data_IF_729412383305
#
_entry.id   IF_729412383305
#
_cell.length_a   1.000
_cell.length_b   1.000
_cell.length_c   1.000
_cell.angle_alpha   90.00
_cell.angle_beta   90.00
_cell.angle_gamma   90.00
#
_symmetry.space_group_name_H-M   'P 1'
#
loop_
_entity.id
_entity.type
_entity.pdbx_description
1 polymer ?
2 non-polymer ?
#
# COMPACT_ATOMS: atom_id res chain seq x y z
N UNK A 10 12.27 -5.61 13.28
CA UNK A 10 11.90 -6.27 12.03
C UNK A 10 10.63 -5.67 11.43
N UNK A 11 10.53 -5.73 10.11
CA UNK A 11 9.37 -5.18 9.42
C UNK A 11 8.68 -6.26 8.57
N UNK A 12 7.42 -6.52 8.88
CA UNK A 12 6.65 -7.53 8.15
C UNK A 12 5.76 -6.88 7.09
N UNK A 13 6.40 -6.35 6.04
CA UNK A 13 5.67 -5.70 4.96
C UNK A 13 5.09 -6.73 3.99
N UNK A 14 5.96 -7.33 3.19
CA UNK A 14 5.54 -8.33 2.21
C UNK A 14 4.41 -9.21 2.75
N UNK A 15 4.60 -9.74 3.96
CA UNK A 15 3.60 -10.58 4.60
C UNK A 15 2.24 -9.88 4.62
N UNK A 16 2.26 -8.58 4.93
CA UNK A 16 1.03 -7.80 4.98
C UNK A 16 0.61 -7.36 3.58
N UNK A 17 1.58 -7.04 2.75
CA UNK A 17 1.31 -6.61 1.39
C UNK A 17 0.52 -7.67 0.63
N UNK A 18 0.97 -8.92 0.71
CA UNK A 18 0.30 -10.03 0.06
C UNK A 18 -1.10 -10.23 0.62
N UNK A 19 -1.29 -9.87 1.89
CA UNK A 19 -2.58 -9.99 2.55
C UNK A 19 -3.61 -9.08 1.90
N UNK A 20 -3.22 -7.85 1.63
CA UNK A 20 -4.11 -6.87 1.00
C UNK A 20 -4.51 -7.29 -0.41
N UNK A 21 -3.63 -8.03 -1.08
CA UNK A 21 -3.95 -8.60 -2.39
C UNK A 21 -5.08 -9.61 -2.21
N UNK A 22 -4.93 -10.47 -1.20
CA UNK A 22 -5.94 -11.48 -0.88
C UNK A 22 -7.30 -10.83 -0.62
N UNK A 23 -7.32 -9.84 0.28
CA UNK A 23 -8.55 -9.14 0.63
C UNK A 23 -9.15 -8.45 -0.59
N UNK A 24 -8.28 -7.95 -1.47
CA UNK A 24 -8.70 -7.30 -2.70
C UNK A 24 -9.45 -8.27 -3.64
N UNK A 25 -8.79 -9.36 -4.01
CA UNK A 25 -9.41 -10.34 -4.90
C UNK A 25 -10.68 -10.91 -4.27
N UNK A 26 -10.67 -11.04 -2.95
CA UNK A 26 -11.87 -11.42 -2.22
C UNK A 26 -13.00 -10.44 -2.48
N UNK A 27 -12.68 -9.15 -2.37
CA UNK A 27 -13.66 -8.09 -2.58
C UNK A 27 -14.24 -8.14 -3.99
N UNK A 28 -13.38 -8.23 -5.01
CA UNK A 28 -13.86 -8.26 -6.38
C UNK A 28 -14.72 -9.51 -6.65
N UNK A 29 -14.36 -10.62 -6.01
CA UNK A 29 -15.16 -11.83 -6.08
C UNK A 29 -16.56 -11.58 -5.54
N UNK A 30 -16.62 -10.99 -4.35
CA UNK A 30 -17.90 -10.63 -3.73
C UNK A 30 -18.74 -9.77 -4.67
N UNK A 31 -18.10 -8.77 -5.27
CA UNK A 31 -18.78 -7.91 -6.25
C UNK A 31 -19.39 -8.73 -7.39
N UNK A 32 -18.60 -9.64 -7.95
CA UNK A 32 -19.07 -10.47 -9.07
C UNK A 32 -20.28 -11.31 -8.71
N UNK A 33 -20.13 -12.14 -7.68
CA UNK A 33 -21.22 -13.03 -7.26
C UNK A 33 -22.48 -12.24 -6.91
N UNK A 34 -22.30 -11.17 -6.15
CA UNK A 34 -23.42 -10.29 -5.79
C UNK A 34 -24.10 -9.74 -7.04
N UNK A 35 -23.32 -9.39 -8.05
CA UNK A 35 -23.88 -8.86 -9.29
C UNK A 35 -24.76 -9.89 -9.98
N UNK A 36 -24.26 -11.13 -10.06
CA UNK A 36 -25.04 -12.23 -10.63
C UNK A 36 -26.39 -12.36 -9.90
N UNK A 37 -26.31 -12.42 -8.56
CA UNK A 37 -27.50 -12.49 -7.73
C UNK A 37 -28.47 -11.35 -8.04
N UNK A 38 -27.92 -10.16 -8.22
CA UNK A 38 -28.70 -8.96 -8.52
C UNK A 38 -29.49 -9.12 -9.81
N UNK A 39 -28.79 -9.50 -10.88
CA UNK A 39 -29.45 -9.69 -12.17
C UNK A 39 -30.58 -10.71 -12.10
N UNK A 40 -30.29 -11.84 -11.45
CA UNK A 40 -31.33 -12.84 -11.19
C UNK A 40 -32.55 -12.21 -10.53
N UNK A 41 -32.29 -11.49 -9.44
CA UNK A 41 -33.33 -10.83 -8.66
C UNK A 41 -34.19 -9.89 -9.52
N UNK A 42 -33.53 -9.16 -10.43
CA UNK A 42 -34.23 -8.25 -11.33
C UNK A 42 -35.17 -9.02 -12.25
N UNK A 43 -34.66 -10.10 -12.84
CA UNK A 43 -35.51 -10.95 -13.68
C UNK A 43 -36.76 -11.39 -12.92
N UNK A 44 -36.53 -11.93 -11.73
CA UNK A 44 -37.61 -12.38 -10.84
C UNK A 44 -38.66 -11.31 -10.59
N UNK A 45 -38.20 -10.12 -10.20
CA UNK A 45 -39.11 -9.01 -9.94
C UNK A 45 -39.92 -8.68 -11.19
N UNK A 46 -39.24 -8.65 -12.33
CA UNK A 46 -39.90 -8.36 -13.61
C UNK A 46 -41.02 -9.37 -13.86
N UNK A 47 -40.75 -10.64 -13.59
CA UNK A 47 -41.74 -11.69 -13.78
C UNK A 47 -42.87 -11.53 -12.77
N UNK A 48 -42.53 -11.13 -11.56
CA UNK A 48 -43.52 -10.91 -10.52
C UNK A 48 -44.48 -9.79 -10.90
N UNK A 49 -43.93 -8.71 -11.42
CA UNK A 49 -44.74 -7.57 -11.86
C UNK A 49 -45.71 -7.99 -12.96
N UNK A 50 -45.21 -8.77 -13.90
CA UNK A 50 -46.03 -9.27 -15.00
C UNK A 50 -47.27 -9.98 -14.47
N UNK A 51 -47.04 -10.92 -13.56
CA UNK A 51 -48.16 -11.69 -13.00
C UNK A 51 -49.07 -10.86 -12.08
N UNK A 52 -48.49 -9.83 -11.44
CA UNK A 52 -49.30 -8.87 -10.69
C UNK A 52 -50.32 -8.21 -11.60
N UNK A 53 -49.85 -7.58 -12.68
CA UNK A 53 -50.74 -6.88 -13.60
C UNK A 53 -51.77 -7.85 -14.22
N UNK A 54 -51.33 -9.07 -14.50
CA UNK A 54 -52.24 -10.08 -15.04
C UNK A 54 -53.39 -10.38 -14.10
N UNK A 55 -53.06 -10.78 -12.87
CA UNK A 55 -54.09 -11.12 -11.90
C UNK A 55 -54.95 -9.93 -11.50
N UNK A 56 -54.39 -8.73 -11.67
CA UNK A 56 -55.16 -7.51 -11.48
C UNK A 56 -56.25 -7.40 -12.54
N UNK A 57 -55.83 -7.27 -13.80
CA UNK A 57 -56.77 -7.16 -14.91
C UNK A 57 -57.81 -8.28 -14.88
N UNK A 58 -57.35 -9.47 -14.53
CA UNK A 58 -58.22 -10.62 -14.30
C UNK A 58 -59.28 -10.29 -13.27
N UNK A 59 -58.84 -9.94 -12.06
CA UNK A 59 -59.77 -9.61 -10.97
C UNK A 59 -60.81 -8.58 -11.40
N UNK A 60 -60.37 -7.58 -12.13
CA UNK A 60 -61.25 -6.53 -12.65
C UNK A 60 -62.35 -7.12 -13.54
N UNK A 61 -61.92 -7.80 -14.62
CA UNK A 61 -62.85 -8.42 -15.55
C UNK A 61 -63.82 -9.37 -14.88
N UNK A 62 -63.30 -10.20 -13.98
CA UNK A 62 -64.10 -11.16 -13.25
C UNK A 62 -65.11 -10.48 -12.33
N UNK A 63 -64.74 -9.32 -11.78
CA UNK A 63 -65.67 -8.54 -10.97
C UNK A 63 -66.84 -8.06 -11.81
N UNK A 64 -66.51 -7.40 -12.93
CA UNK A 64 -67.55 -6.89 -13.83
C UNK A 64 -68.48 -8.00 -14.29
N UNK A 65 -67.90 -9.11 -14.74
CA UNK A 65 -68.66 -10.23 -15.24
C UNK A 65 -69.51 -10.88 -14.13
N UNK A 66 -68.97 -10.89 -12.92
CA UNK A 66 -69.69 -11.42 -11.77
C UNK A 66 -70.96 -10.61 -11.54
N UNK A 67 -70.82 -9.29 -11.46
CA UNK A 67 -71.99 -8.45 -11.26
C UNK A 67 -73.00 -8.61 -12.40
N UNK A 68 -72.49 -8.72 -13.63
CA UNK A 68 -73.35 -8.96 -14.79
C UNK A 68 -74.21 -10.21 -14.60
N UNK A 69 -73.54 -11.34 -14.35
CA UNK A 69 -74.23 -12.61 -14.19
C UNK A 69 -75.20 -12.62 -13.02
N UNK A 70 -74.81 -11.98 -11.92
CA UNK A 70 -75.67 -11.86 -10.76
C UNK A 70 -76.94 -11.14 -11.13
N UNK A 71 -76.79 -10.05 -11.90
CA UNK A 71 -77.94 -9.28 -12.35
C UNK A 71 -78.86 -10.10 -13.26
N UNK A 72 -78.28 -10.82 -14.22
CA UNK A 72 -79.07 -11.66 -15.12
C UNK A 72 -79.86 -12.72 -14.34
N UNK A 73 -79.19 -13.38 -13.40
CA UNK A 73 -79.82 -14.38 -12.55
C UNK A 73 -80.99 -13.76 -11.78
N UNK A 74 -80.76 -12.57 -11.23
CA UNK A 74 -81.82 -11.83 -10.54
C UNK A 74 -83.05 -11.64 -11.43
N UNK A 75 -82.82 -11.02 -12.59
CA UNK A 75 -83.88 -10.76 -13.54
C UNK A 75 -84.67 -12.02 -13.90
N UNK A 76 -83.96 -13.08 -14.29
CA UNK A 76 -84.61 -14.33 -14.66
C UNK A 76 -85.40 -14.96 -13.52
N UNK A 77 -84.86 -14.89 -12.30
CA UNK A 77 -85.58 -15.37 -11.13
C UNK A 77 -86.89 -14.61 -10.93
N UNK A 78 -86.85 -13.30 -11.16
CA UNK A 78 -88.06 -12.50 -11.11
C UNK A 78 -89.05 -12.92 -12.21
N UNK A 79 -88.52 -13.18 -13.41
CA UNK A 79 -89.33 -13.65 -14.53
C UNK A 79 -90.10 -14.92 -14.14
N UNK A 80 -89.38 -15.88 -13.57
CA UNK A 80 -89.99 -17.12 -13.11
C UNK A 80 -91.01 -16.87 -12.00
N UNK A 81 -90.63 -16.06 -11.02
CA UNK A 81 -91.49 -15.77 -9.88
C UNK A 81 -92.77 -15.05 -10.29
N UNK A 82 -92.75 -14.46 -11.49
CA UNK A 82 -93.94 -13.79 -12.01
C UNK A 82 -94.78 -14.71 -12.91
N UNK A 83 -94.11 -15.53 -13.72
CA UNK A 83 -94.83 -16.45 -14.61
C UNK A 83 -95.51 -17.59 -13.87
N UNK A 84 -94.81 -18.13 -12.87
CA UNK A 84 -95.30 -19.28 -12.09
C UNK A 84 -96.71 -19.16 -11.50
N UNK A 85 -97.05 -18.00 -10.90
CA UNK A 85 -98.42 -17.91 -10.37
C UNK A 85 -99.51 -17.92 -11.45
N UNK A 86 -99.14 -17.74 -12.72
CA UNK A 86 -100.13 -17.77 -13.80
C UNK A 86 -100.11 -19.12 -14.51
N UNK A 87 -99.82 -20.18 -13.76
CA UNK A 87 -99.78 -21.52 -14.33
C UNK A 87 -100.73 -22.46 -13.60
N UNK A 88 -100.39 -23.74 -13.58
CA UNK A 88 -101.22 -24.74 -12.92
C UNK A 88 -100.82 -24.91 -11.46
N UNK A 89 -101.65 -25.62 -10.70
CA UNK A 89 -101.38 -25.85 -9.28
C UNK A 89 -100.21 -26.81 -9.10
N UNK A 90 -100.27 -27.95 -9.78
CA UNK A 90 -99.21 -28.96 -9.69
C UNK A 90 -97.97 -28.46 -10.42
N UNK A 91 -98.20 -27.73 -11.51
CA UNK A 91 -97.11 -27.14 -12.28
C UNK A 91 -96.56 -25.92 -11.54
N UNK A 92 -97.43 -25.25 -10.80
CA UNK A 92 -97.01 -24.08 -10.02
C UNK A 92 -95.99 -24.51 -8.97
N UNK A 93 -96.36 -25.55 -8.21
CA UNK A 93 -95.45 -26.12 -7.23
C UNK A 93 -94.20 -26.69 -7.91
N UNK A 94 -94.43 -27.41 -9.00
CA UNK A 94 -93.35 -28.01 -9.79
C UNK A 94 -92.28 -26.98 -10.12
N UNK A 95 -92.71 -25.90 -10.77
CA UNK A 95 -91.83 -24.83 -11.21
C UNK A 95 -91.21 -24.08 -10.05
N UNK A 96 -92.00 -23.85 -9.01
CA UNK A 96 -91.50 -23.19 -7.81
C UNK A 96 -90.28 -23.93 -7.26
N UNK A 97 -90.49 -25.19 -6.91
CA UNK A 97 -89.42 -26.03 -6.38
C UNK A 97 -88.25 -26.12 -7.37
N UNK A 98 -88.57 -26.23 -8.65
CA UNK A 98 -87.56 -26.29 -9.70
C UNK A 98 -86.62 -25.08 -9.67
N UNK A 99 -87.20 -23.89 -9.55
CA UNK A 99 -86.43 -22.65 -9.50
C UNK A 99 -85.61 -22.58 -8.22
N UNK A 100 -86.28 -22.82 -7.08
CA UNK A 100 -85.62 -22.74 -5.79
C UNK A 100 -84.49 -23.76 -5.67
N UNK A 101 -84.52 -24.79 -6.52
CA UNK A 101 -83.42 -25.74 -6.60
C UNK A 101 -82.39 -25.29 -7.63
N UNK A 102 -82.84 -24.51 -8.62
CA UNK A 102 -81.96 -23.99 -9.65
C UNK A 102 -80.97 -23.00 -9.04
N UNK A 103 -81.44 -22.27 -8.02
CA UNK A 103 -80.56 -21.37 -7.30
C UNK A 103 -79.44 -22.13 -6.58
N UNK A 104 -79.76 -23.35 -6.16
CA UNK A 104 -78.81 -24.19 -5.42
C UNK A 104 -77.67 -24.70 -6.30
N UNK A 105 -76.47 -24.19 -6.07
CA UNK A 105 -75.29 -24.66 -6.78
C UNK A 105 -74.24 -25.19 -5.80
N UNK A 106 -74.01 -26.50 -5.85
CA UNK A 106 -73.08 -27.15 -4.94
C UNK A 106 -71.64 -27.01 -5.41
N UNK A 107 -70.70 -27.05 -4.47
CA UNK A 107 -69.28 -26.91 -4.79
C UNK A 107 -68.76 -28.02 -5.68
N UNK A 108 -69.36 -29.20 -5.59
CA UNK A 108 -68.98 -30.31 -6.46
C UNK A 108 -69.32 -29.97 -7.90
N UNK A 109 -70.58 -29.57 -8.10
CA UNK A 109 -71.05 -29.09 -9.39
C UNK A 109 -70.13 -27.99 -9.92
N UNK A 110 -69.80 -27.03 -9.06
CA UNK A 110 -68.92 -25.92 -9.43
C UNK A 110 -67.54 -26.38 -9.90
N UNK A 111 -66.93 -27.28 -9.13
CA UNK A 111 -65.66 -27.88 -9.50
C UNK A 111 -65.75 -28.52 -10.87
N UNK A 112 -66.88 -29.17 -11.13
CA UNK A 112 -67.12 -29.78 -12.44
C UNK A 112 -67.19 -28.72 -13.54
N UNK A 113 -67.92 -27.64 -13.29
CA UNK A 113 -68.08 -26.58 -14.29
C UNK A 113 -66.75 -25.93 -14.63
N UNK A 114 -66.04 -25.47 -13.61
CA UNK A 114 -64.77 -24.79 -13.84
C UNK A 114 -63.75 -25.73 -14.46
N UNK A 115 -63.80 -27.00 -14.03
CA UNK A 115 -62.99 -28.04 -14.61
C UNK A 115 -63.22 -28.08 -16.11
N UNK A 116 -64.38 -28.56 -16.53
CA UNK A 116 -64.73 -28.66 -17.94
C UNK A 116 -64.47 -27.38 -18.74
N UNK A 117 -64.66 -26.23 -18.10
CA UNK A 117 -64.36 -24.95 -18.74
C UNK A 117 -62.87 -24.82 -19.08
N UNK A 118 -62.00 -25.00 -18.09
CA UNK A 118 -60.57 -24.84 -18.31
C UNK A 118 -59.98 -26.00 -19.14
N UNK A 119 -60.61 -27.16 -19.08
CA UNK A 119 -60.19 -28.32 -19.86
C UNK A 119 -60.52 -28.14 -21.33
N UNK A 120 -61.75 -27.71 -21.60
CA UNK A 120 -62.16 -27.44 -22.98
C UNK A 120 -61.50 -26.17 -23.52
N UNK A 121 -61.07 -25.28 -22.63
CA UNK A 121 -60.31 -24.12 -23.05
C UNK A 121 -58.94 -24.59 -23.49
N UNK A 122 -58.41 -25.54 -22.73
CA UNK A 122 -57.13 -26.18 -23.00
C UNK A 122 -57.14 -26.96 -24.31
N UNK A 123 -58.27 -27.56 -24.61
CA UNK A 123 -58.38 -28.39 -25.80
C UNK A 123 -58.74 -27.62 -27.06
N UNK A 124 -59.60 -26.61 -26.93
CA UNK A 124 -60.02 -25.83 -28.10
C UNK A 124 -58.92 -24.90 -28.61
N UNK A 125 -57.85 -24.78 -27.83
CA UNK A 125 -56.76 -23.85 -28.13
C UNK A 125 -55.47 -24.58 -28.53
N UNK A 126 -55.62 -25.69 -29.26
CA UNK A 126 -54.50 -26.53 -29.67
C UNK A 126 -53.55 -25.85 -30.66
N UNK B 11 -11.41 -4.87 4.79
CA UNK B 11 -12.01 -3.90 5.68
C UNK B 11 -10.96 -3.20 6.55
N UNK B 12 -9.72 -3.67 6.44
CA UNK B 12 -8.59 -3.03 7.08
C UNK B 12 -7.45 -2.86 6.09
N UNK B 13 -7.76 -2.23 4.95
CA UNK B 13 -6.78 -2.04 3.88
C UNK B 13 -6.13 -0.66 3.83
N UNK B 14 -6.91 0.44 3.96
CA UNK B 14 -6.26 1.75 4.00
C UNK B 14 -5.24 1.87 5.14
N UNK B 15 -5.59 1.31 6.29
CA UNK B 15 -4.69 1.27 7.44
C UNK B 15 -3.37 0.64 7.04
N UNK B 16 -3.47 -0.53 6.42
CA UNK B 16 -2.30 -1.25 5.92
C UNK B 16 -1.45 -0.39 5.02
N UNK B 17 -2.08 0.22 4.01
CA UNK B 17 -1.36 1.05 3.05
C UNK B 17 -0.62 2.21 3.69
N UNK B 18 -1.30 2.96 4.55
CA UNK B 18 -0.65 4.06 5.25
C UNK B 18 0.50 3.56 6.13
N UNK B 19 0.35 2.35 6.68
CA UNK B 19 1.42 1.75 7.45
C UNK B 19 2.64 1.44 6.58
N UNK B 20 2.39 0.91 5.39
CA UNK B 20 3.45 0.63 4.43
C UNK B 20 4.19 1.91 4.08
N UNK B 21 3.42 2.97 3.83
CA UNK B 21 3.99 4.28 3.49
C UNK B 21 4.88 4.77 4.63
N UNK B 22 4.38 4.68 5.86
CA UNK B 22 5.14 5.11 7.03
C UNK B 22 6.47 4.36 7.15
N UNK B 23 6.40 3.03 7.05
CA UNK B 23 7.60 2.21 7.17
C UNK B 23 8.62 2.48 6.07
N UNK B 24 8.13 2.66 4.84
CA UNK B 24 8.99 2.98 3.71
C UNK B 24 9.71 4.31 3.91
N UNK B 25 8.94 5.36 4.19
CA UNK B 25 9.48 6.68 4.44
C UNK B 25 10.53 6.64 5.56
N UNK B 26 10.22 5.88 6.61
CA UNK B 26 11.18 5.63 7.68
C UNK B 26 12.50 5.07 7.14
N UNK B 27 12.39 3.93 6.46
CA UNK B 27 13.54 3.23 5.90
C UNK B 27 14.42 4.13 5.03
N UNK B 28 13.80 4.88 4.12
CA UNK B 28 14.55 5.75 3.22
C UNK B 28 15.13 6.98 3.90
N UNK B 29 14.45 7.48 4.93
CA UNK B 29 15.01 8.57 5.73
C UNK B 29 16.29 8.07 6.37
N UNK B 30 16.23 6.86 6.93
CA UNK B 30 17.40 6.22 7.52
C UNK B 30 18.52 6.02 6.51
N UNK B 31 18.16 5.64 5.29
CA UNK B 31 19.16 5.46 4.23
C UNK B 31 19.83 6.78 3.88
N UNK B 32 19.04 7.85 3.79
CA UNK B 32 19.57 9.18 3.51
C UNK B 32 20.56 9.61 4.59
N UNK B 33 20.15 9.48 5.85
CA UNK B 33 21.01 9.86 6.97
C UNK B 33 22.32 9.06 6.97
N UNK B 34 22.19 7.75 6.85
CA UNK B 34 23.36 6.86 6.85
C UNK B 34 24.29 7.19 5.70
N UNK B 35 23.71 7.56 4.56
CA UNK B 35 24.50 7.94 3.39
C UNK B 35 25.30 9.21 3.66
N UNK B 36 24.61 10.23 4.18
CA UNK B 36 25.27 11.50 4.48
C UNK B 36 26.42 11.32 5.48
N UNK B 37 26.14 10.63 6.57
CA UNK B 37 27.17 10.35 7.58
C UNK B 37 28.33 9.58 6.97
N UNK B 38 28.00 8.61 6.12
CA UNK B 38 29.02 7.82 5.42
C UNK B 38 29.94 8.70 4.59
N UNK B 39 29.35 9.63 3.85
CA UNK B 39 30.12 10.51 2.98
C UNK B 39 31.02 11.48 3.75
N UNK B 40 30.47 12.06 4.82
CA UNK B 40 31.26 12.95 5.66
C UNK B 40 32.44 12.18 6.26
N UNK B 41 32.17 10.98 6.76
CA UNK B 41 33.21 10.11 7.29
C UNK B 41 34.27 9.79 6.25
N UNK B 42 33.83 9.61 5.00
CA UNK B 42 34.74 9.34 3.90
C UNK B 42 35.70 10.52 3.69
N UNK B 43 35.13 11.72 3.64
CA UNK B 43 35.94 12.92 3.48
C UNK B 43 36.96 13.06 4.61
N UNK B 44 36.52 12.79 5.84
CA UNK B 44 37.43 12.84 6.99
C UNK B 44 38.58 11.85 6.85
N UNK B 45 38.24 10.61 6.49
CA UNK B 45 39.22 9.55 6.28
C UNK B 45 40.27 9.99 5.25
N UNK B 46 39.80 10.57 4.15
CA UNK B 46 40.71 11.03 3.10
C UNK B 46 41.63 12.16 3.58
N UNK B 47 41.07 13.12 4.31
CA UNK B 47 41.84 14.23 4.85
C UNK B 47 42.97 13.71 5.74
N UNK B 48 42.59 12.80 6.64
CA UNK B 48 43.56 12.09 7.46
C UNK B 48 44.65 11.47 6.62
N UNK B 49 44.25 10.67 5.63
CA UNK B 49 45.22 10.02 4.73
C UNK B 49 46.23 11.00 4.17
N UNK B 50 45.75 12.16 3.74
CA UNK B 50 46.62 13.24 3.29
C UNK B 50 47.64 13.56 4.38
N UNK B 51 47.16 13.76 5.60
CA UNK B 51 48.07 14.07 6.72
C UNK B 51 49.11 12.97 7.00
N UNK B 52 48.65 11.73 7.07
CA UNK B 52 49.51 10.56 7.33
C UNK B 52 50.58 10.40 6.26
N UNK B 53 50.21 10.64 5.01
CA UNK B 53 51.18 10.65 3.92
C UNK B 53 52.22 11.74 4.14
N UNK B 54 51.73 12.95 4.43
CA UNK B 54 52.59 14.10 4.69
C UNK B 54 53.64 13.79 5.75
N UNK B 55 53.18 13.31 6.91
CA UNK B 55 54.08 13.00 8.02
C UNK B 55 54.91 11.75 7.75
N UNK B 56 54.50 10.95 6.78
CA UNK B 56 55.30 9.80 6.36
C UNK B 56 56.54 10.29 5.63
N UNK B 57 56.35 11.07 4.57
CA UNK B 57 57.48 11.59 3.82
C UNK B 57 58.34 12.53 4.67
N UNK B 58 57.68 13.26 5.55
CA UNK B 58 58.36 14.15 6.48
C UNK B 58 59.25 13.31 7.38
N UNK B 59 58.69 12.23 7.93
CA UNK B 59 59.44 11.31 8.78
C UNK B 59 60.69 10.81 8.05
N UNK B 60 60.50 10.42 6.79
CA UNK B 60 61.58 9.98 5.94
C UNK B 60 62.73 11.01 5.86
N UNK B 61 62.41 12.20 5.35
CA UNK B 61 63.39 13.26 5.22
C UNK B 61 64.09 13.62 6.53
N UNK B 62 63.28 13.82 7.57
CA UNK B 62 63.79 14.13 8.90
C UNK B 62 64.79 13.07 9.36
N UNK B 63 64.47 11.80 9.10
CA UNK B 63 65.35 10.70 9.45
C UNK B 63 66.70 10.81 8.73
N UNK B 64 66.62 11.03 7.41
CA UNK B 64 67.82 11.18 6.60
C UNK B 64 68.74 12.29 7.11
N UNK B 65 68.17 13.49 7.28
CA UNK B 65 68.95 14.63 7.71
C UNK B 65 69.48 14.45 9.13
N UNK B 66 68.69 13.79 9.97
CA UNK B 66 69.10 13.47 11.34
C UNK B 66 70.36 12.64 11.35
N UNK B 67 70.35 11.54 10.59
CA UNK B 67 71.52 10.67 10.54
C UNK B 67 72.73 11.33 9.89
N UNK B 68 72.47 12.14 8.85
CA UNK B 68 73.54 12.91 8.20
C UNK B 68 74.25 13.82 9.20
N UNK B 69 73.48 14.69 9.85
CA UNK B 69 74.06 15.63 10.82
C UNK B 69 74.69 14.93 12.01
N UNK B 70 74.11 13.79 12.41
CA UNK B 70 74.67 12.99 13.49
C UNK B 70 76.07 12.51 13.11
N UNK B 71 76.19 11.97 11.89
CA UNK B 71 77.48 11.50 11.39
C UNK B 71 78.51 12.62 11.32
N UNK B 72 78.13 13.74 10.72
CA UNK B 72 79.00 14.91 10.62
C UNK B 72 79.50 15.32 12.01
N UNK B 73 78.57 15.40 12.96
CA UNK B 73 78.89 15.75 14.33
C UNK B 73 79.94 14.79 14.91
N UNK B 74 79.71 13.49 14.71
CA UNK B 74 80.64 12.47 15.19
C UNK B 74 82.05 12.70 14.63
N UNK B 75 82.13 12.92 13.33
CA UNK B 75 83.42 13.17 12.67
C UNK B 75 84.14 14.39 13.24
N UNK B 76 83.46 15.54 13.22
CA UNK B 76 84.04 16.77 13.74
C UNK B 76 84.52 16.61 15.18
N UNK B 77 83.72 15.94 15.99
CA UNK B 77 84.11 15.62 17.36
C UNK B 77 85.41 14.82 17.37
N UNK B 78 85.49 13.82 16.49
CA UNK B 78 86.67 12.97 16.41
C UNK B 78 87.93 13.77 16.03
N UNK B 79 87.80 14.77 15.17
CA UNK B 79 88.99 15.52 14.76
C UNK B 79 89.33 16.64 15.75
N UNK B 80 88.36 17.09 16.52
CA UNK B 80 88.65 17.96 17.66
C UNK B 80 89.51 17.14 18.61
N UNK B 81 89.08 15.90 18.84
CA UNK B 81 89.83 14.96 19.66
C UNK B 81 91.23 14.73 19.10
N UNK B 82 91.36 14.78 17.78
CA UNK B 82 92.66 14.62 17.14
C UNK B 82 93.58 15.83 17.34
N UNK B 83 93.04 17.03 17.15
CA UNK B 83 93.84 18.25 17.21
C UNK B 83 94.25 18.61 18.63
N UNK B 84 93.31 18.49 19.57
CA UNK B 84 93.53 18.90 20.97
C UNK B 84 94.91 18.56 21.60
N UNK B 85 95.36 17.29 21.51
CA UNK B 85 96.60 16.95 22.21
C UNK B 85 97.88 17.66 21.72
N UNK B 86 97.77 18.51 20.70
CA UNK B 86 98.94 19.24 20.21
C UNK B 86 98.93 20.69 20.70
N UNK B 87 98.13 20.98 21.71
CA UNK B 87 98.02 22.34 22.23
C UNK B 87 98.74 22.48 23.56
N UNK B 88 98.88 23.71 24.01
CA UNK B 88 99.35 23.97 25.37
C UNK B 88 98.28 23.51 26.35
N UNK B 89 98.70 23.22 27.58
CA UNK B 89 97.79 22.64 28.57
C UNK B 89 96.51 23.44 28.79
N UNK B 90 96.65 24.71 29.16
CA UNK B 90 95.48 25.57 29.35
C UNK B 90 94.57 25.60 28.13
N UNK B 91 95.19 25.73 26.96
CA UNK B 91 94.45 25.73 25.69
C UNK B 91 93.68 24.43 25.52
N UNK B 92 94.34 23.31 25.80
CA UNK B 92 93.71 21.99 25.74
C UNK B 92 92.48 21.95 26.64
N UNK B 93 92.61 22.46 27.86
CA UNK B 93 91.51 22.48 28.80
C UNK B 93 90.34 23.33 28.29
N UNK B 94 90.66 24.51 27.75
CA UNK B 94 89.64 25.40 27.21
C UNK B 94 88.87 24.74 26.07
N UNK B 95 89.61 24.18 25.12
CA UNK B 95 88.98 23.55 23.95
C UNK B 95 88.18 22.31 24.35
N UNK B 96 88.70 21.52 25.28
CA UNK B 96 87.99 20.35 25.78
C UNK B 96 86.68 20.76 26.43
N UNK B 97 86.75 21.79 27.26
CA UNK B 97 85.56 22.33 27.92
C UNK B 97 84.54 22.83 26.89
N UNK B 98 85.04 23.44 25.82
CA UNK B 98 84.18 24.00 24.78
C UNK B 98 83.49 22.91 23.96
N UNK B 99 84.23 21.86 23.59
CA UNK B 99 83.69 20.74 22.86
C UNK B 99 82.65 20.04 23.72
N UNK B 100 83.03 19.81 24.97
CA UNK B 100 82.16 19.22 25.98
C UNK B 100 80.83 19.96 26.05
N UNK B 101 80.92 21.28 26.17
CA UNK B 101 79.74 22.14 26.27
C UNK B 101 78.91 22.10 25.00
N UNK B 102 79.59 22.03 23.85
CA UNK B 102 78.94 22.07 22.55
C UNK B 102 77.97 20.92 22.35
N UNK B 103 78.34 19.73 22.80
CA UNK B 103 77.53 18.54 22.63
C UNK B 103 76.37 18.47 23.62
N UNK B 104 76.21 19.52 24.43
CA UNK B 104 75.12 19.60 25.38
C UNK B 104 74.11 20.67 24.96
N UNK B 105 72.98 20.22 24.42
CA UNK B 105 71.93 21.13 23.99
C UNK B 105 70.73 21.09 24.94
N UNK B 106 70.39 22.26 25.50
CA UNK B 106 69.30 22.34 26.45
C UNK B 106 67.98 22.69 25.77
N UNK B 107 66.87 22.44 26.48
CA UNK B 107 65.53 22.62 25.94
C UNK B 107 65.30 24.02 25.38
N UNK B 108 65.71 25.04 26.13
CA UNK B 108 65.55 26.42 25.70
C UNK B 108 66.33 26.71 24.42
N UNK B 109 67.53 26.13 24.34
CA UNK B 109 68.37 26.30 23.15
C UNK B 109 67.68 25.72 21.92
N UNK B 110 67.31 24.46 21.98
CA UNK B 110 66.66 23.81 20.83
C UNK B 110 65.30 24.43 20.48
N UNK B 111 64.55 24.86 21.49
CA UNK B 111 63.29 25.56 21.27
C UNK B 111 63.49 26.86 20.53
N UNK B 112 64.47 27.65 21.00
CA UNK B 112 64.84 28.89 20.35
C UNK B 112 65.41 28.65 18.94
N UNK B 113 65.87 27.43 18.70
CA UNK B 113 66.41 27.03 17.39
C UNK B 113 65.33 26.53 16.41
N UNK B 114 64.39 25.75 16.91
CA UNK B 114 63.31 25.22 16.09
C UNK B 114 62.56 26.34 15.37
N UNK B 115 62.28 27.41 16.10
CA UNK B 115 61.58 28.55 15.53
C UNK B 115 62.51 29.59 14.96
N UNK B 116 63.60 29.14 14.35
CA UNK B 116 64.58 30.03 13.74
C UNK B 116 64.07 30.62 12.44
N UNK B 117 63.89 29.76 11.44
CA UNK B 117 63.39 30.20 10.13
C UNK B 117 62.22 31.16 10.28
N UNK B 118 61.39 30.91 11.27
CA UNK B 118 60.22 31.76 11.51
C UNK B 118 60.63 33.09 12.14
N UNK B 119 61.57 33.05 13.09
CA UNK B 119 62.04 34.26 13.76
C UNK B 119 63.14 34.95 12.96
N UNK B 120 63.38 34.47 11.74
CA UNK B 120 64.35 35.10 10.86
C UNK B 120 63.67 35.63 9.59
N UNK B 121 63.08 36.81 9.72
CA UNK B 121 62.43 37.47 8.60
C UNK B 121 63.10 38.81 8.33
N UNK B 122 62.56 39.55 7.36
CA UNK B 122 63.09 40.86 6.98
C UNK B 122 64.56 40.81 6.53
N UNK C 10 13.45 7.63 -8.19
CA UNK C 10 13.43 6.30 -8.79
C UNK C 10 12.40 5.40 -8.11
N UNK C 11 12.09 5.71 -6.86
CA UNK C 11 11.18 4.89 -6.08
C UNK C 11 9.74 5.37 -6.19
N UNK C 12 8.96 4.68 -7.00
CA UNK C 12 7.56 5.03 -7.24
C UNK C 12 6.66 4.31 -6.25
N UNK C 13 6.90 4.50 -4.96
CA UNK C 13 6.15 3.79 -3.93
C UNK C 13 4.93 4.55 -3.35
N UNK C 14 5.14 5.78 -2.81
CA UNK C 14 3.98 6.43 -2.19
C UNK C 14 2.89 6.79 -3.20
N UNK C 15 3.30 7.10 -4.43
CA UNK C 15 2.34 7.42 -5.48
C UNK C 15 1.56 6.18 -5.87
N UNK C 16 2.25 5.05 -5.97
CA UNK C 16 1.63 3.78 -6.30
C UNK C 16 0.70 3.30 -5.18
N UNK C 17 1.15 3.45 -3.94
CA UNK C 17 0.36 3.05 -2.79
C UNK C 17 -0.89 3.91 -2.61
N UNK C 18 -0.75 5.21 -2.83
CA UNK C 18 -1.90 6.11 -2.78
C UNK C 18 -2.87 5.82 -3.92
N UNK C 19 -2.30 5.49 -5.08
CA UNK C 19 -3.11 5.03 -6.22
C UNK C 19 -3.94 3.81 -5.82
N UNK C 20 -3.31 2.88 -5.11
CA UNK C 20 -3.99 1.69 -4.59
C UNK C 20 -5.12 2.06 -3.62
N UNK C 21 -4.83 2.95 -2.66
CA UNK C 21 -5.84 3.43 -1.73
C UNK C 21 -7.06 3.94 -2.51
N UNK C 22 -6.80 4.76 -3.52
CA UNK C 22 -7.84 5.25 -4.41
C UNK C 22 -8.69 4.12 -4.99
N UNK C 23 -8.07 3.24 -5.79
CA UNK C 23 -8.86 2.23 -6.51
C UNK C 23 -9.53 1.16 -5.64
N UNK C 24 -8.94 0.87 -4.48
CA UNK C 24 -9.62 0.04 -3.49
C UNK C 24 -10.88 0.72 -3.05
N UNK C 25 -10.75 1.96 -2.61
CA UNK C 25 -11.91 2.72 -2.14
C UNK C 25 -12.98 2.83 -3.22
N UNK C 26 -12.54 2.94 -4.48
CA UNK C 26 -13.46 2.98 -5.62
C UNK C 26 -14.25 1.69 -5.74
N UNK C 27 -13.52 0.56 -5.72
CA UNK C 27 -14.14 -0.75 -5.78
C UNK C 27 -15.15 -0.96 -4.65
N UNK C 28 -14.72 -0.61 -3.44
CA UNK C 28 -15.56 -0.67 -2.25
C UNK C 28 -16.86 0.10 -2.45
N UNK C 29 -16.72 1.33 -2.93
CA UNK C 29 -17.87 2.19 -3.23
C UNK C 29 -18.82 1.53 -4.22
N UNK C 30 -18.28 1.03 -5.32
CA UNK C 30 -19.09 0.38 -6.35
C UNK C 30 -19.85 -0.81 -5.77
N UNK C 31 -19.16 -1.59 -4.94
CA UNK C 31 -19.80 -2.68 -4.22
C UNK C 31 -21.01 -2.18 -3.44
N UNK C 32 -20.77 -1.30 -2.47
CA UNK C 32 -21.85 -0.79 -1.61
C UNK C 32 -23.04 -0.26 -2.41
N UNK C 33 -22.74 0.46 -3.49
CA UNK C 33 -23.77 0.91 -4.43
C UNK C 33 -24.62 -0.26 -4.92
N UNK C 34 -23.96 -1.26 -5.48
CA UNK C 34 -24.65 -2.43 -6.00
C UNK C 34 -25.49 -3.13 -4.92
N UNK C 35 -24.97 -3.13 -3.70
CA UNK C 35 -25.65 -3.73 -2.55
C UNK C 35 -26.95 -2.99 -2.22
N UNK C 36 -26.88 -1.66 -2.17
CA UNK C 36 -28.09 -0.86 -1.96
C UNK C 36 -29.12 -1.13 -3.05
N UNK C 37 -28.67 -1.10 -4.30
CA UNK C 37 -29.53 -1.42 -5.44
C UNK C 37 -30.22 -2.77 -5.24
N UNK C 38 -29.44 -3.77 -4.83
CA UNK C 38 -29.95 -5.11 -4.54
C UNK C 38 -31.04 -5.07 -3.49
N UNK C 39 -30.78 -4.41 -2.36
CA UNK C 39 -31.76 -4.32 -1.28
C UNK C 39 -33.07 -3.71 -1.74
N UNK C 40 -32.97 -2.65 -2.53
CA UNK C 40 -34.16 -2.06 -3.15
C UNK C 40 -34.91 -3.08 -4.02
N UNK C 41 -34.17 -3.75 -4.89
CA UNK C 41 -34.77 -4.78 -5.75
C UNK C 41 -35.52 -5.83 -4.94
N UNK C 42 -34.92 -6.25 -3.83
CA UNK C 42 -35.50 -7.25 -2.95
C UNK C 42 -36.82 -6.76 -2.37
N UNK C 43 -36.78 -5.58 -1.76
CA UNK C 43 -37.98 -5.00 -1.16
C UNK C 43 -39.12 -4.85 -2.18
N UNK C 44 -38.83 -4.15 -3.26
CA UNK C 44 -39.83 -3.90 -4.30
C UNK C 44 -40.39 -5.20 -4.88
N UNK C 45 -39.52 -6.20 -5.05
CA UNK C 45 -39.93 -7.52 -5.51
C UNK C 45 -40.91 -8.16 -4.54
N UNK C 46 -40.60 -8.08 -3.25
CA UNK C 46 -41.44 -8.68 -2.22
C UNK C 46 -42.82 -8.02 -2.15
N UNK C 47 -42.86 -6.70 -2.15
CA UNK C 47 -44.13 -5.98 -2.16
C UNK C 47 -44.94 -6.34 -3.40
N UNK C 48 -44.25 -6.35 -4.55
CA UNK C 48 -44.85 -6.76 -5.81
C UNK C 48 -45.49 -8.14 -5.68
N UNK C 49 -44.79 -9.04 -4.98
CA UNK C 49 -45.28 -10.39 -4.75
C UNK C 49 -46.54 -10.40 -3.89
N UNK C 50 -46.55 -9.56 -2.85
CA UNK C 50 -47.72 -9.47 -1.98
C UNK C 50 -48.94 -8.99 -2.75
N UNK C 51 -48.74 -8.01 -3.63
CA UNK C 51 -49.80 -7.57 -4.54
C UNK C 51 -50.29 -8.71 -5.41
N UNK C 52 -49.33 -9.36 -6.07
CA UNK C 52 -49.58 -10.51 -6.94
C UNK C 52 -50.46 -11.56 -6.26
N UNK C 53 -50.12 -11.89 -5.02
CA UNK C 53 -50.89 -12.85 -4.23
C UNK C 53 -52.30 -12.33 -3.92
N UNK C 54 -52.36 -11.07 -3.49
CA UNK C 54 -53.64 -10.39 -3.22
C UNK C 54 -54.62 -10.56 -4.37
N UNK C 55 -54.20 -10.13 -5.56
CA UNK C 55 -55.09 -10.18 -6.72
C UNK C 55 -55.26 -11.59 -7.27
N UNK C 56 -54.32 -12.48 -6.94
CA UNK C 56 -54.48 -13.88 -7.28
C UNK C 56 -55.66 -14.46 -6.54
N UNK C 57 -55.62 -14.36 -5.21
CA UNK C 57 -56.69 -14.85 -4.36
C UNK C 57 -58.02 -14.19 -4.69
N UNK C 58 -57.97 -12.88 -4.94
CA UNK C 58 -59.16 -12.12 -5.29
C UNK C 58 -59.79 -12.62 -6.59
N UNK C 59 -58.97 -12.73 -7.63
CA UNK C 59 -59.41 -13.28 -8.91
C UNK C 59 -59.96 -14.70 -8.73
N UNK C 60 -59.40 -15.44 -7.77
CA UNK C 60 -59.87 -16.79 -7.46
C UNK C 60 -61.32 -16.78 -6.98
N UNK C 61 -61.56 -16.10 -5.86
CA UNK C 61 -62.90 -16.02 -5.30
C UNK C 61 -63.91 -15.46 -6.30
N UNK C 62 -63.53 -14.37 -6.95
CA UNK C 62 -64.36 -13.76 -7.99
C UNK C 62 -64.71 -14.77 -9.09
N UNK C 63 -63.74 -15.58 -9.47
CA UNK C 63 -63.96 -16.62 -10.48
C UNK C 63 -65.03 -17.60 -10.03
N UNK C 64 -64.86 -18.12 -8.81
CA UNK C 64 -65.84 -19.05 -8.25
C UNK C 64 -67.26 -18.49 -8.24
N UNK C 65 -67.43 -17.32 -7.63
CA UNK C 65 -68.76 -16.70 -7.57
C UNK C 65 -69.33 -16.41 -8.96
N UNK C 66 -68.46 -16.00 -9.88
CA UNK C 66 -68.86 -15.70 -11.25
C UNK C 66 -69.45 -16.94 -11.93
N UNK C 67 -68.70 -18.04 -11.87
CA UNK C 67 -69.20 -19.31 -12.41
C UNK C 67 -70.52 -19.71 -11.77
N UNK C 68 -70.61 -19.51 -10.45
CA UNK C 68 -71.83 -19.82 -9.71
C UNK C 68 -73.03 -19.10 -10.32
N UNK C 69 -72.96 -17.77 -10.37
CA UNK C 69 -74.05 -16.97 -10.91
C UNK C 69 -74.35 -17.28 -12.37
N UNK C 70 -73.32 -17.62 -13.14
CA UNK C 70 -73.51 -17.98 -14.55
C UNK C 70 -74.36 -19.25 -14.67
N UNK C 71 -74.02 -20.26 -13.87
CA UNK C 71 -74.77 -21.51 -13.88
C UNK C 71 -76.21 -21.32 -13.40
N UNK C 72 -76.39 -20.52 -12.35
CA UNK C 72 -77.73 -20.20 -11.87
C UNK C 72 -78.54 -19.54 -12.98
N UNK C 73 -77.92 -18.59 -13.67
CA UNK C 73 -78.54 -17.89 -14.78
C UNK C 73 -78.99 -18.86 -15.88
N UNK C 74 -78.10 -19.77 -16.29
CA UNK C 74 -78.50 -20.79 -17.26
C UNK C 74 -79.69 -21.59 -16.77
N UNK C 75 -79.54 -22.22 -15.62
CA UNK C 75 -80.60 -23.05 -15.04
C UNK C 75 -81.96 -22.38 -15.06
N UNK C 76 -81.99 -21.12 -14.61
CA UNK C 76 -83.20 -20.32 -14.68
C UNK C 76 -83.72 -20.18 -16.11
N UNK C 77 -82.82 -19.89 -17.05
CA UNK C 77 -83.23 -19.83 -18.46
C UNK C 77 -83.83 -21.13 -18.98
N UNK C 78 -83.11 -22.24 -18.82
CA UNK C 78 -83.59 -23.58 -19.17
C UNK C 78 -84.98 -23.83 -18.60
N UNK C 79 -85.14 -23.53 -17.31
CA UNK C 79 -86.45 -23.62 -16.67
C UNK C 79 -87.49 -22.83 -17.48
N UNK C 80 -87.17 -21.58 -17.81
CA UNK C 80 -88.04 -20.76 -18.65
C UNK C 80 -88.39 -21.39 -20.00
N UNK C 81 -87.38 -21.92 -20.68
CA UNK C 81 -87.54 -22.58 -21.96
C UNK C 81 -88.40 -23.83 -21.82
N UNK C 82 -88.49 -24.34 -20.59
CA UNK C 82 -89.30 -25.53 -20.33
C UNK C 82 -90.72 -25.21 -19.83
N UNK C 83 -90.96 -24.00 -19.34
CA UNK C 83 -92.32 -23.63 -18.95
C UNK C 83 -93.07 -22.93 -20.08
N UNK C 84 -92.33 -22.36 -21.02
CA UNK C 84 -92.93 -21.72 -22.18
C UNK C 84 -93.88 -22.63 -22.99
N UNK C 85 -93.49 -23.90 -23.24
CA UNK C 85 -94.41 -24.75 -24.01
C UNK C 85 -95.75 -24.99 -23.30
N UNK C 86 -95.74 -24.98 -21.97
CA UNK C 86 -96.97 -25.15 -21.20
C UNK C 86 -97.69 -23.82 -21.03
N UNK C 87 -97.02 -22.75 -21.42
CA UNK C 87 -97.59 -21.41 -21.35
C UNK C 87 -98.39 -21.08 -22.61
N UNK C 88 -99.41 -20.24 -22.44
CA UNK C 88 -100.25 -19.81 -23.55
C UNK C 88 -99.53 -18.88 -24.54
N UNK C 89 -99.88 -19.01 -25.82
CA UNK C 89 -99.24 -18.23 -26.89
C UNK C 89 -99.34 -16.72 -26.76
N UNK C 90 -100.18 -16.24 -25.84
CA UNK C 90 -100.26 -14.81 -25.58
C UNK C 90 -99.23 -14.42 -24.52
N UNK C 91 -98.98 -15.36 -23.62
CA UNK C 91 -97.98 -15.17 -22.57
C UNK C 91 -96.58 -15.57 -23.04
N UNK C 92 -96.53 -16.55 -23.94
CA UNK C 92 -95.25 -17.07 -24.46
C UNK C 92 -94.37 -15.98 -25.06
N UNK C 93 -94.95 -15.22 -25.99
CA UNK C 93 -94.22 -14.16 -26.69
C UNK C 93 -93.69 -13.11 -25.71
N UNK C 94 -94.55 -12.66 -24.80
CA UNK C 94 -94.19 -11.64 -23.82
C UNK C 94 -92.99 -12.06 -22.97
N UNK C 95 -93.09 -13.23 -22.35
CA UNK C 95 -92.04 -13.72 -21.47
C UNK C 95 -90.78 -14.07 -22.27
N UNK C 96 -90.96 -14.42 -23.54
CA UNK C 96 -89.83 -14.66 -24.43
C UNK C 96 -89.03 -13.38 -24.60
N UNK C 97 -89.71 -12.30 -24.96
CA UNK C 97 -89.08 -10.99 -25.09
C UNK C 97 -88.44 -10.55 -23.77
N UNK C 98 -89.14 -10.82 -22.68
CA UNK C 98 -88.67 -10.48 -21.35
C UNK C 98 -87.34 -11.14 -21.04
N UNK C 99 -87.24 -12.44 -21.32
CA UNK C 99 -85.98 -13.17 -21.14
C UNK C 99 -84.91 -12.65 -22.10
N UNK C 100 -85.33 -12.31 -23.32
CA UNK C 100 -84.43 -11.74 -24.32
C UNK C 100 -83.68 -10.53 -23.77
N UNK C 101 -84.43 -9.49 -23.39
CA UNK C 101 -83.85 -8.27 -22.81
C UNK C 101 -83.14 -8.52 -21.47
N UNK C 102 -83.71 -9.42 -20.67
CA UNK C 102 -83.13 -9.75 -19.37
C UNK C 102 -81.65 -10.11 -19.49
N UNK C 103 -81.29 -10.78 -20.58
CA UNK C 103 -79.92 -11.17 -20.84
C UNK C 103 -79.04 -9.99 -21.22
N UNK C 104 -79.64 -8.85 -21.53
CA UNK C 104 -78.86 -7.68 -21.89
C UNK C 104 -78.64 -6.74 -20.70
N UNK C 105 -77.36 -6.52 -20.38
CA UNK C 105 -76.97 -5.63 -19.29
C UNK C 105 -76.00 -4.58 -19.80
N UNK C 106 -76.44 -3.32 -19.77
CA UNK C 106 -75.60 -2.21 -20.25
C UNK C 106 -74.61 -1.78 -19.16
N UNK C 107 -73.56 -1.07 -19.56
CA UNK C 107 -72.58 -0.56 -18.62
C UNK C 107 -73.19 0.45 -17.65
N UNK C 108 -74.28 1.09 -18.08
CA UNK C 108 -74.99 2.04 -17.23
C UNK C 108 -75.70 1.33 -16.08
N UNK C 109 -76.40 0.25 -16.41
CA UNK C 109 -77.06 -0.59 -15.41
C UNK C 109 -76.04 -1.21 -14.47
N UNK C 110 -74.98 -1.76 -15.04
CA UNK C 110 -73.88 -2.36 -14.29
C UNK C 110 -73.34 -1.35 -13.28
N UNK C 111 -72.93 -0.20 -13.78
CA UNK C 111 -72.45 0.90 -12.95
C UNK C 111 -73.46 1.31 -11.88
N UNK C 112 -74.75 1.17 -12.20
CA UNK C 112 -75.82 1.56 -11.29
C UNK C 112 -75.97 0.60 -10.11
N UNK C 113 -76.07 -0.70 -10.40
CA UNK C 113 -76.15 -1.71 -9.34
C UNK C 113 -74.86 -1.78 -8.51
N UNK C 114 -73.71 -1.62 -9.19
CA UNK C 114 -72.42 -1.59 -8.51
C UNK C 114 -72.35 -0.40 -7.55
N UNK C 115 -72.62 0.80 -8.08
CA UNK C 115 -72.62 2.00 -7.26
C UNK C 115 -73.57 1.91 -6.08
N UNK C 116 -74.76 1.38 -6.34
CA UNK C 116 -75.78 1.24 -5.30
C UNK C 116 -75.35 0.30 -4.20
N UNK C 117 -74.90 -0.90 -4.56
CA UNK C 117 -74.53 -1.89 -3.55
C UNK C 117 -73.23 -1.52 -2.83
N UNK C 118 -72.36 -0.80 -3.51
CA UNK C 118 -71.17 -0.21 -2.88
C UNK C 118 -71.62 0.77 -1.81
N UNK C 119 -72.56 1.63 -2.20
CA UNK C 119 -73.14 2.61 -1.29
C UNK C 119 -73.78 1.90 -0.10
N UNK C 120 -74.35 0.72 -0.37
CA UNK C 120 -74.94 -0.09 0.66
C UNK C 120 -73.88 -0.59 1.64
N UNK C 121 -72.75 -1.04 1.09
CA UNK C 121 -71.64 -1.50 1.92
C UNK C 121 -71.12 -0.36 2.79
N UNK C 122 -71.12 0.84 2.23
CA UNK C 122 -70.68 2.02 2.96
C UNK C 122 -71.63 2.35 4.11
N UNK C 123 -72.93 2.27 3.84
CA UNK C 123 -73.94 2.63 4.82
C UNK C 123 -74.16 1.54 5.88
N UNK C 124 -73.75 0.32 5.54
CA UNK C 124 -73.85 -0.80 6.47
C UNK C 124 -72.57 -0.90 7.29
N UNK C 125 -71.52 -0.23 6.83
CA UNK C 125 -70.26 -0.17 7.55
C UNK C 125 -70.39 0.72 8.77
N UNK C 126 -71.20 0.27 9.73
CA UNK C 126 -71.45 1.03 10.94
C UNK C 126 -71.74 0.06 12.08
N UNK D 11 0.94 -2.32 -15.24
CA UNK D 11 0.39 -1.44 -14.21
C UNK D 11 -0.91 -2.00 -13.64
N UNK D 12 -0.92 -3.30 -13.38
CA UNK D 12 -2.10 -3.96 -12.84
C UNK D 12 -2.28 -3.64 -11.34
N UNK D 13 -3.16 -4.39 -10.69
CA UNK D 13 -3.43 -4.18 -9.27
C UNK D 13 -2.53 -5.08 -8.42
N UNK D 14 -2.51 -6.37 -8.74
CA UNK D 14 -1.69 -7.34 -8.00
C UNK D 14 -0.21 -7.16 -8.31
N UNK D 15 0.11 -7.02 -9.59
CA UNK D 15 1.48 -6.80 -10.03
C UNK D 15 1.98 -5.43 -9.58
N UNK D 16 1.05 -4.53 -9.28
CA UNK D 16 1.40 -3.25 -8.68
C UNK D 16 1.96 -3.46 -7.28
N UNK D 17 1.26 -4.26 -6.49
CA UNK D 17 1.68 -4.61 -5.15
C UNK D 17 3.01 -5.35 -5.18
N UNK D 18 3.13 -6.24 -6.16
CA UNK D 18 4.40 -6.93 -6.41
C UNK D 18 5.52 -5.92 -6.65
N UNK D 19 5.29 -4.96 -7.55
CA UNK D 19 6.25 -3.88 -7.80
C UNK D 19 6.65 -3.14 -6.53
N UNK D 20 5.66 -2.81 -5.71
CA UNK D 20 5.88 -2.19 -4.42
C UNK D 20 6.87 -3.02 -3.59
N UNK D 21 6.60 -4.32 -3.50
CA UNK D 21 7.48 -5.22 -2.77
C UNK D 21 8.89 -5.16 -3.33
N UNK D 22 9.04 -5.42 -4.63
CA UNK D 22 10.32 -5.32 -5.34
C UNK D 22 11.13 -4.08 -5.00
N UNK D 23 10.51 -2.91 -5.11
CA UNK D 23 11.19 -1.66 -4.77
C UNK D 23 11.61 -1.63 -3.30
N UNK D 24 10.73 -2.11 -2.42
CA UNK D 24 11.04 -2.11 -0.99
C UNK D 24 12.22 -3.03 -0.63
N UNK D 25 12.18 -4.26 -1.16
CA UNK D 25 13.26 -5.23 -0.98
C UNK D 25 14.57 -4.67 -1.52
N UNK D 26 14.48 -3.99 -2.66
CA UNK D 26 15.63 -3.33 -3.25
C UNK D 26 16.22 -2.31 -2.28
N UNK D 27 15.35 -1.49 -1.69
CA UNK D 27 15.81 -0.47 -0.74
C UNK D 27 16.43 -1.10 0.51
N UNK D 28 15.86 -2.22 0.95
CA UNK D 28 16.40 -2.96 2.09
C UNK D 28 17.82 -3.42 1.79
N UNK D 29 18.00 -4.04 0.63
CA UNK D 29 19.31 -4.48 0.17
C UNK D 29 20.30 -3.32 0.12
N UNK D 30 19.87 -2.23 -0.50
CA UNK D 30 20.71 -1.03 -0.60
C UNK D 30 21.15 -0.52 0.75
N UNK D 31 20.22 -0.45 1.70
CA UNK D 31 20.56 0.00 3.05
C UNK D 31 21.55 -0.94 3.72
N UNK D 32 21.40 -2.24 3.48
CA UNK D 32 22.33 -3.22 4.05
C UNK D 32 23.74 -3.00 3.52
N UNK D 33 23.88 -2.97 2.20
CA UNK D 33 25.17 -2.76 1.56
C UNK D 33 25.82 -1.46 2.02
N UNK D 34 25.04 -0.39 2.02
CA UNK D 34 25.51 0.90 2.51
C UNK D 34 25.99 0.80 3.95
N UNK D 35 25.27 0.04 4.76
CA UNK D 35 25.60 -0.11 6.18
C UNK D 35 26.95 -0.80 6.39
N UNK D 36 27.12 -1.98 5.79
CA UNK D 36 28.39 -2.68 5.94
C UNK D 36 29.56 -1.87 5.35
N UNK D 37 29.30 -1.16 4.24
CA UNK D 37 30.32 -0.31 3.64
C UNK D 37 30.69 0.85 4.57
N UNK D 38 29.71 1.35 5.32
CA UNK D 38 29.92 2.48 6.22
C UNK D 38 30.74 2.00 7.39
N UNK D 39 30.49 0.77 7.83
CA UNK D 39 31.26 0.19 8.93
C UNK D 39 32.73 -0.07 8.57
N UNK D 40 32.96 -0.75 7.44
CA UNK D 40 34.34 -0.99 6.99
C UNK D 40 35.04 0.35 6.77
N UNK D 41 34.25 1.33 6.34
CA UNK D 41 34.73 2.69 6.14
C UNK D 41 35.26 3.28 7.44
N UNK D 42 34.42 3.29 8.47
CA UNK D 42 34.80 3.81 9.78
C UNK D 42 36.05 3.11 10.32
N UNK D 43 36.08 1.79 10.18
CA UNK D 43 37.25 1.01 10.61
C UNK D 43 38.52 1.52 9.95
N UNK D 44 38.47 1.63 8.61
CA UNK D 44 39.57 2.17 7.83
C UNK D 44 39.98 3.56 8.32
N UNK D 45 38.97 4.38 8.65
CA UNK D 45 39.22 5.74 9.14
C UNK D 45 40.03 5.72 10.42
N UNK D 46 39.62 4.89 11.38
CA UNK D 46 40.34 4.81 12.65
C UNK D 46 41.77 4.31 12.45
N UNK D 47 41.94 3.34 11.54
CA UNK D 47 43.28 2.86 11.21
C UNK D 47 44.16 4.02 10.70
N UNK D 48 43.62 4.75 9.73
CA UNK D 48 44.31 5.90 9.14
C UNK D 48 44.65 6.95 10.19
N UNK D 49 43.74 7.14 11.14
CA UNK D 49 43.94 8.10 12.23
C UNK D 49 45.10 7.67 13.10
N UNK D 50 45.12 6.39 13.46
CA UNK D 50 46.21 5.81 14.24
C UNK D 50 47.55 6.08 13.57
N UNK D 51 47.66 5.68 12.31
CA UNK D 51 48.89 5.92 11.55
C UNK D 51 49.25 7.40 11.50
N UNK D 52 48.23 8.26 11.41
CA UNK D 52 48.44 9.70 11.39
C UNK D 52 49.11 10.21 12.66
N UNK D 53 48.50 9.93 13.81
CA UNK D 53 49.07 10.36 15.08
C UNK D 53 50.48 9.80 15.26
N UNK D 54 50.62 8.52 14.93
CA UNK D 54 51.89 7.83 15.01
C UNK D 54 53.00 8.57 14.28
N UNK D 55 52.78 8.84 12.99
CA UNK D 55 53.80 9.48 12.17
C UNK D 55 53.99 10.96 12.44
N UNK D 56 52.95 11.63 12.94
CA UNK D 56 53.13 13.01 13.41
C UNK D 56 54.10 13.02 14.58
N UNK D 57 53.83 12.22 15.60
CA UNK D 57 54.68 12.18 16.79
C UNK D 57 56.10 11.79 16.43
N UNK D 58 56.23 10.76 15.61
CA UNK D 58 57.55 10.34 15.12
C UNK D 58 58.27 11.51 14.46
N UNK D 59 57.52 12.26 13.65
CA UNK D 59 58.07 13.44 12.98
C UNK D 59 58.54 14.51 13.95
N UNK D 60 57.81 14.68 15.07
CA UNK D 60 58.20 15.63 16.11
C UNK D 60 59.54 15.21 16.72
N UNK D 61 59.64 13.92 17.03
CA UNK D 61 60.85 13.36 17.59
C UNK D 61 62.06 13.55 16.68
N UNK D 62 61.91 13.07 15.45
CA UNK D 62 62.97 13.23 14.44
C UNK D 62 63.35 14.70 14.26
N UNK D 63 62.38 15.59 14.42
CA UNK D 63 62.59 17.03 14.28
C UNK D 63 63.55 17.47 15.37
N UNK D 64 63.18 17.17 16.60
CA UNK D 64 63.99 17.53 17.75
C UNK D 64 65.42 17.02 17.62
N UNK D 65 65.55 15.72 17.39
CA UNK D 65 66.88 15.10 17.25
C UNK D 65 67.71 15.70 16.11
N UNK D 66 67.09 15.89 14.95
CA UNK D 66 67.77 16.51 13.81
C UNK D 66 68.30 17.89 14.16
N UNK D 67 67.46 18.72 14.77
CA UNK D 67 67.88 20.09 15.03
C UNK D 67 68.98 20.09 16.07
N UNK D 68 68.90 19.16 17.00
CA UNK D 68 69.93 18.96 18.00
C UNK D 68 71.29 18.67 17.35
N UNK D 69 71.35 17.57 16.59
CA UNK D 69 72.61 17.17 15.96
C UNK D 69 73.13 18.24 15.00
N UNK D 70 72.21 18.97 14.39
CA UNK D 70 72.58 20.08 13.52
C UNK D 70 73.32 21.15 14.32
N UNK D 71 72.74 21.52 15.47
CA UNK D 71 73.35 22.52 16.33
C UNK D 71 74.71 22.08 16.85
N UNK D 72 74.77 20.85 17.36
CA UNK D 72 76.04 20.29 17.85
C UNK D 72 77.10 20.35 16.76
N UNK D 73 76.74 19.90 15.56
CA UNK D 73 77.65 19.94 14.42
C UNK D 73 78.16 21.34 14.12
N UNK D 74 77.24 22.31 14.10
CA UNK D 74 77.60 23.71 13.86
C UNK D 74 78.61 24.20 14.91
N UNK D 75 78.30 23.92 16.17
CA UNK D 75 79.16 24.31 17.28
C UNK D 75 80.57 23.74 17.14
N UNK D 76 80.64 22.43 16.92
CA UNK D 76 81.92 21.75 16.76
C UNK D 76 82.72 22.31 15.59
N UNK D 77 82.03 22.61 14.50
CA UNK D 77 82.66 23.23 13.34
C UNK D 77 83.28 24.57 13.70
N UNK D 78 82.54 25.36 14.48
CA UNK D 78 83.05 26.63 14.97
C UNK D 78 84.30 26.44 15.82
N UNK D 79 84.26 25.45 16.72
CA UNK D 79 85.39 25.15 17.59
C UNK D 79 86.64 24.77 16.81
N UNK D 80 86.47 23.94 15.77
CA UNK D 80 87.57 23.61 14.88
C UNK D 80 88.09 24.86 14.20
N UNK D 81 87.17 25.69 13.72
CA UNK D 81 87.51 26.93 13.03
C UNK D 81 88.39 27.84 13.89
N UNK D 82 88.10 27.85 15.18
CA UNK D 82 88.84 28.69 16.12
C UNK D 82 90.16 28.05 16.54
N UNK D 83 90.19 26.73 16.61
CA UNK D 83 91.37 26.02 17.12
C UNK D 83 92.44 25.81 16.04
N UNK D 84 92.05 25.86 14.77
CA UNK D 84 92.98 25.69 13.67
C UNK D 84 94.17 26.68 13.61
N UNK D 85 93.91 28.00 13.71
CA UNK D 85 95.02 28.95 13.54
C UNK D 85 96.12 28.88 14.59
N UNK D 86 96.06 27.92 15.51
CA UNK D 86 97.10 27.75 16.52
C UNK D 86 98.19 26.79 16.06
N UNK D 87 97.95 26.11 14.94
CA UNK D 87 98.80 25.00 14.52
C UNK D 87 99.88 25.37 13.49
N UNK D 88 100.75 24.41 13.22
CA UNK D 88 101.78 24.55 12.20
C UNK D 88 101.09 24.71 10.84
N UNK D 89 101.75 25.42 9.93
CA UNK D 89 101.18 25.73 8.62
C UNK D 89 100.65 24.49 7.89
N UNK D 90 101.42 23.41 7.93
CA UNK D 90 101.03 22.15 7.30
C UNK D 90 99.92 21.48 8.11
N UNK D 91 100.03 21.53 9.42
CA UNK D 91 99.03 20.95 10.31
C UNK D 91 97.68 21.61 10.07
N UNK D 92 97.71 22.93 9.89
CA UNK D 92 96.49 23.70 9.62
C UNK D 92 95.81 23.27 8.33
N UNK D 93 96.61 23.07 7.30
CA UNK D 93 96.09 22.63 6.00
C UNK D 93 95.45 21.26 6.13
N UNK D 94 96.18 20.34 6.75
CA UNK D 94 95.70 18.98 6.98
C UNK D 94 94.36 18.97 7.72
N UNK D 95 94.29 19.68 8.83
CA UNK D 95 93.07 19.70 9.63
C UNK D 95 91.91 20.37 8.89
N UNK D 96 92.17 21.50 8.23
CA UNK D 96 91.14 22.20 7.48
C UNK D 96 90.53 21.31 6.39
N UNK D 97 91.42 20.64 5.65
CA UNK D 97 91.00 19.65 4.67
C UNK D 97 90.13 18.59 5.34
N UNK D 98 90.61 18.09 6.47
CA UNK D 98 89.92 17.03 7.22
C UNK D 98 88.51 17.41 7.64
N UNK D 99 88.33 18.64 8.12
CA UNK D 99 87.00 19.09 8.57
C UNK D 99 86.06 19.38 7.40
N UNK D 100 86.53 20.11 6.39
CA UNK D 100 85.64 20.39 5.27
C UNK D 100 85.33 19.13 4.47
N UNK D 101 86.12 18.09 4.68
CA UNK D 101 85.82 16.77 4.13
C UNK D 101 84.88 16.01 5.07
N UNK D 102 84.94 16.32 6.35
CA UNK D 102 84.08 15.70 7.34
C UNK D 102 82.64 16.13 7.15
N UNK D 103 82.44 17.39 6.76
CA UNK D 103 81.11 17.93 6.52
C UNK D 103 80.55 17.47 5.17
N UNK D 104 81.18 16.45 4.59
CA UNK D 104 80.68 15.84 3.37
C UNK D 104 80.32 14.39 3.59
N UNK D 105 79.03 14.11 3.60
CA UNK D 105 78.53 12.75 3.59
C UNK D 105 77.80 12.53 2.26
N UNK D 106 78.16 11.46 1.56
CA UNK D 106 77.54 11.18 0.28
C UNK D 106 76.17 10.53 0.49
N UNK D 107 75.55 10.09 -0.60
CA UNK D 107 74.25 9.43 -0.51
C UNK D 107 74.41 7.94 -0.28
N UNK D 108 75.55 7.39 -0.71
CA UNK D 108 75.83 5.97 -0.54
C UNK D 108 76.06 5.63 0.92
N UNK D 109 76.95 6.36 1.57
CA UNK D 109 77.24 6.12 2.99
C UNK D 109 76.08 6.56 3.88
N UNK D 110 75.29 7.53 3.40
CA UNK D 110 74.09 7.95 4.11
C UNK D 110 73.07 6.83 4.07
N UNK D 111 72.93 6.21 2.90
CA UNK D 111 72.09 5.02 2.75
C UNK D 111 72.61 3.90 3.63
N UNK D 112 73.93 3.83 3.79
CA UNK D 112 74.55 2.81 4.62
C UNK D 112 74.19 2.97 6.09
N UNK D 113 74.40 4.17 6.64
CA UNK D 113 74.10 4.42 8.05
C UNK D 113 72.60 4.36 8.34
N UNK D 114 71.80 4.90 7.43
CA UNK D 114 70.34 4.85 7.59
C UNK D 114 69.82 3.42 7.56
N UNK D 115 70.16 2.70 6.50
CA UNK D 115 69.77 1.30 6.35
C UNK D 115 70.23 0.44 7.51
N UNK D 116 71.45 0.72 7.99
CA UNK D 116 71.95 0.02 9.18
C UNK D 116 71.14 0.33 10.43
N UNK D 117 71.20 1.59 10.90
CA UNK D 117 70.45 2.01 12.10
C UNK D 117 69.00 1.51 12.07
N UNK D 118 68.45 1.46 10.86
CA UNK D 118 67.20 0.76 10.58
C UNK D 118 67.30 -0.69 11.04
N UNK D 119 68.24 -1.45 10.45
CA UNK D 119 68.44 -2.85 10.85
C UNK D 119 68.79 -3.03 12.33
N UNK D 120 69.11 -1.93 13.00
CA UNK D 120 69.45 -1.96 14.42
C UNK D 120 68.25 -1.64 15.30
N UNK D 121 67.33 -0.86 14.75
CA UNK D 121 66.13 -0.47 15.49
C UNK D 121 65.00 -1.48 15.28
N UNK D 122 65.26 -2.73 15.64
CA UNK D 122 64.27 -3.79 15.49
C UNK D 122 63.89 -4.38 16.85
N UNK D 123 62.59 -4.31 17.17
CA UNK D 123 62.09 -4.83 18.44
C UNK D 123 60.83 -5.66 18.23
N UNK D 124 60.22 -5.53 17.05
CA UNK D 124 59.01 -6.27 16.73
C UNK D 124 57.92 -6.01 17.76
N UNK D 126 58.49 -0.85 13.36
CA UNK D 126 58.04 0.41 13.92
C UNK D 126 57.59 1.37 12.82
N UNK D 127 58.45 1.57 11.83
CA UNK D 127 58.15 2.50 10.75
C UNK D 127 59.43 3.11 10.20
N UNK D 128 59.36 4.40 9.86
CA UNK D 128 60.50 5.14 9.29
C UNK D 128 61.31 4.35 8.26
N UNK D 129 60.67 3.97 7.16
CA UNK D 129 61.34 3.26 6.09
C UNK D 129 61.76 4.20 4.97
N UNK D 130 62.84 3.85 4.26
CA UNK D 130 63.36 4.65 3.15
C UNK D 130 62.45 4.86 1.92
N UNK D 131 61.47 4.00 1.65
CA UNK D 131 60.60 4.46 0.56
C UNK D 131 59.55 5.40 1.11
N UNK D 132 58.56 5.75 0.30
CA UNK D 132 57.49 6.65 0.73
C UNK D 132 56.13 6.18 0.21
N UNK D 133 55.63 5.01 0.81
CA UNK D 133 54.33 4.61 0.27
C UNK D 133 53.17 5.01 1.20
X LIG E 1 -58.67 -2.21 -17.59
X LIG E 1 -58.12 -3.21 -18.41
X LIG E 1 -57.55 -1.43 -16.92
X LIG E 1 -57.47 -1.80 -15.56
X LIG E 1 -57.84 0.06 -17.02
X LIG E 1 -56.63 0.79 -16.93
X LIG F 1 -58.36 -17.67 -12.18
X LIG F 1 -57.79 -18.35 -13.28
X LIG F 1 -58.20 -18.50 -10.91
X LIG F 1 -57.89 -17.64 -9.85
X LIG F 1 -57.08 -19.51 -11.09
X LIG F 1 -55.84 -18.84 -10.99
#
# INVERSE_FOLDING_TARGET
>A
GAMGSGQPFKFTIPESLDRIKEEFQFLQAQYHSLKLECEKLASEKTEMQRHYVMYYEMSYGLNIEMHKQTEIAKRLNTICAQVIPFLSQEHQQQVAQAVERAKQVTMAELNAIIGQQQLQAQHLSHGHGPPVPLTPHPSGLQPPGIP
>B
GAMGSGQPFKFTIPESLDRIKEEFQFLQAQYHSLKLECEKLASEKTEMQRHYVMYYEMSYGLNIEMHKQTEIAKRLNTICAQVIPFLSQEHQQQVAQAVERAKQVTMAELNAIIGQQQLQAQHLSHGHGPPVPLTPHPSGLQPPGIP
>C
GAMGSGQPFKFTIPESLDRIKEEFQFLQAQYHSLKLECEKLASEKTEMQRHYVMYYEMSYGLNIEMHKQTEIAKRLNTICAQVIPFLSQEHQQQVAQAVERAKQVTMAELNAIIGQQQLQAQHLSHGHGPPVPLTPHPSGLQPPGIP
>D
GAMGSGQPFKFTIPESLDRIKEEFQFLQAQYHSLKLECEKLASEKTEMQRHYVMYYEMSYGLNIEMHKQTEIAKRLNTICAQVIPFLSQEHQQQVAQAVERAKQVTMAELNAIIGQQQLQAQHLSHGHGPPVPLTPHPSGLQPPGIP
>E hetero
1 GOL C1 O1 C2 O2 C3 O3
>F hetero
1 GOL C1 O1 C2 O2 C3 O3
#
